data_IF_817954477873
#
_entry.id   IF_817954477873
#
_cell.length_a   1.000
_cell.length_b   1.000
_cell.length_c   1.000
_cell.angle_alpha   90.00
_cell.angle_beta   90.00
_cell.angle_gamma   90.00
#
_symmetry.space_group_name_H-M   'P 1'
#
loop_
_entity.id
_entity.type
_entity.pdbx_description
1 polymer ?
#
# COMPACT_ATOMS: atom_id res chain seq x y z
N UNK A 1 -9.16 13.44 0.62
CA UNK A 1 -8.05 12.67 0.76
C UNK A 1 -7.00 13.27 1.43
N UNK A 2 -6.77 12.77 2.73
CA UNK A 2 -5.59 12.98 3.54
C UNK A 2 -4.35 11.88 3.49
N UNK A 3 -3.19 12.36 3.12
CA UNK A 3 -2.04 11.64 2.50
C UNK A 3 -0.89 11.06 4.73
N UNK A 4 -1.33 10.55 4.98
CA UNK A 4 -0.06 9.96 6.37
C UNK A 4 1.32 9.48 5.82
N UNK A 5 2.49 10.11 5.81
CA UNK A 5 3.42 9.34 5.31
C UNK A 5 4.85 9.20 6.84
N UNK A 6 5.08 8.11 6.72
CA UNK A 6 5.83 7.58 8.36
C UNK A 6 6.64 8.95 8.40
N UNK A 7 6.92 9.32 9.69
CA UNK A 7 7.91 10.74 10.15
C UNK A 7 7.46 11.65 9.90
N UNK A 8 6.46 11.85 9.18
CA UNK A 8 5.70 13.44 8.19
C UNK A 8 4.50 13.72 9.16
N UNK A 9 4.64 15.21 9.14
CA UNK A 9 3.44 15.48 9.66
C UNK A 9 1.93 15.66 8.37
N UNK A 10 0.97 14.97 8.45
CA UNK A 10 -0.49 14.47 7.53
C UNK A 10 -0.45 15.88 6.41
N UNK A 11 -0.83 15.37 5.08
CA UNK A 11 -1.23 16.24 4.11
C UNK A 11 -2.44 16.28 3.55
N UNK A 12 -3.24 17.45 4.08
CA UNK A 12 -4.76 17.01 3.49
C UNK A 12 -4.69 17.64 2.05
N UNK A 13 -5.82 17.17 1.32
CA UNK A 13 -6.30 17.51 0.24
C UNK A 13 -5.23 17.26 -0.99
N UNK A 14 -4.27 16.34 -1.08
CA UNK A 14 -3.07 16.07 -1.57
C UNK A 14 -3.54 15.86 -2.99
N UNK A 15 -2.84 16.45 -3.80
CA UNK A 15 -3.09 16.40 -5.50
C UNK A 15 -1.95 15.43 -5.86
N UNK A 16 -2.19 15.03 -7.05
CA UNK A 16 -1.65 13.66 -7.55
C UNK A 16 0.22 13.68 -7.70
N UNK A 17 0.25 15.16 -8.19
CA UNK A 17 1.92 15.27 -8.39
C UNK A 17 2.65 15.31 -7.71
N UNK A 18 2.35 15.98 -6.33
CA UNK A 18 2.85 15.69 -4.74
C UNK A 18 2.63 13.70 -4.26
N UNK A 19 1.38 13.14 -4.70
CA UNK A 19 1.55 12.02 -3.96
C UNK A 19 2.23 11.31 -4.89
N UNK A 20 2.77 11.12 -5.82
CA UNK A 20 3.68 10.27 -6.81
C UNK A 20 4.72 10.51 -6.79
N UNK A 21 5.40 11.95 -6.70
CA UNK A 21 6.47 12.05 -5.87
C UNK A 21 6.83 11.58 -4.27
N UNK A 22 6.19 11.68 -3.53
CA UNK A 22 6.37 11.19 -2.05
C UNK A 22 6.34 9.41 -2.45
N UNK A 23 5.78 8.98 -3.34
CA UNK A 23 5.68 7.77 -3.36
C UNK A 23 6.81 7.19 -3.56
N UNK A 24 7.65 7.54 -4.82
CA UNK A 24 8.78 7.74 -5.57
C UNK A 24 9.59 7.22 -4.50
N UNK A 25 9.67 8.46 -3.10
CA UNK A 25 10.95 8.62 -2.55
C UNK A 25 10.91 7.43 -1.38
N UNK A 26 9.39 6.36 -0.77
CA UNK A 26 9.60 5.85 -0.07
C UNK A 26 10.83 4.51 -0.22
N UNK A 27 11.17 4.01 0.79
CA UNK A 27 12.62 3.06 1.01
C UNK A 27 11.93 2.55 1.98
N UNK A 28 12.62 0.76 2.07
CA UNK A 28 12.13 0.27 2.73
C UNK A 28 12.92 0.19 3.94
N UNK A 29 14.84 0.99 3.59
CA UNK A 29 15.25 0.87 4.46
C UNK A 29 15.68 3.11 4.16
N UNK A 30 15.07 3.63 4.94
CA UNK A 30 15.00 4.88 4.78
C UNK A 30 14.36 5.99 5.55
N UNK A 31 14.21 7.05 5.45
CA UNK A 31 13.24 7.84 6.26
C UNK A 31 11.92 7.98 6.66
N UNK A 32 11.48 6.92 5.30
CA UNK A 32 10.52 6.90 5.43
C UNK A 32 9.89 5.19 4.54
N UNK A 33 9.36 4.61 4.73
CA UNK A 33 9.28 3.24 4.14
C UNK A 33 8.02 3.02 4.20
N UNK A 34 6.62 3.65 4.39
CA UNK A 34 5.35 3.61 4.49
C UNK A 34 4.38 4.82 4.36
N UNK A 35 3.47 4.43 3.63
CA UNK A 35 2.11 5.75 3.73
C UNK A 35 1.01 5.57 3.67
N UNK A 36 -0.02 5.96 3.85
CA UNK A 36 -1.73 5.40 3.51
C UNK A 36 -2.42 7.11 3.27
N UNK A 37 -2.66 6.60 2.46
CA UNK A 37 -3.63 7.73 1.42
C UNK A 37 -5.61 7.49 2.16
N UNK A 38 -6.17 8.36 3.04
CA UNK A 38 -7.19 7.85 2.99
C UNK A 38 -8.39 8.74 2.72
N UNK A 39 -9.35 8.43 1.91
CA UNK A 39 -10.45 9.20 1.67
C UNK A 39 -11.85 9.82 2.90
N UNK A 40 -13.04 10.64 2.64
CA UNK A 40 -13.52 11.03 3.55
C UNK A 40 -14.35 10.31 4.39
N UNK A 41 -14.58 8.91 4.07
CA UNK A 41 -15.32 7.98 4.19
C UNK A 41 -14.77 6.90 5.20
N UNK A 42 -13.25 7.59 5.13
CA UNK A 42 -12.32 6.53 6.05
C UNK A 42 -11.93 5.51 5.79
N UNK A 43 -12.12 5.38 3.60
CA UNK A 43 -11.63 3.96 3.34
C UNK A 43 -10.01 4.54 3.18
N UNK A 44 -8.79 3.44 3.01
CA UNK A 44 -7.47 3.91 2.73
C UNK A 44 -7.02 2.85 1.95
N UNK A 45 -5.99 3.29 1.39
CA UNK A 45 -5.05 2.46 0.63
C UNK A 45 -4.02 2.72 1.54
N UNK A 46 -2.59 1.60 1.88
CA UNK A 46 -1.76 1.68 2.32
C UNK A 46 -0.79 1.09 1.68
N UNK A 47 0.58 1.20 2.01
CA UNK A 47 1.79 1.14 1.12
C UNK A 47 2.87 0.89 2.03
N UNK A 48 3.62 -0.18 2.07
CA UNK A 48 4.87 -0.85 2.78
C UNK A 48 6.17 -1.07 1.95
N UNK A 49 6.93 -0.38 2.39
CA UNK A 49 8.46 -0.91 1.36
C UNK A 49 8.59 0.21 0.08
N UNK A 50 9.25 0.37 -0.16
CA UNK A 50 9.55 0.70 -1.45
C UNK A 50 10.37 0.53 -2.63
N UNK A 51 10.73 0.84 -3.77
CA UNK A 51 11.51 0.86 -4.87
C UNK A 51 10.64 0.02 -6.07
N UNK A 52 11.44 -1.50 -5.67
CA UNK A 52 10.26 -2.53 -6.24
C UNK A 52 9.98 -3.47 -5.22
N UNK A 53 9.78 -3.38 -3.89
CA UNK A 53 9.56 -4.33 -2.86
C UNK A 53 8.16 -3.44 -2.20
N UNK A 54 7.68 -3.20 -2.98
CA UNK A 54 6.57 -2.67 -2.02
C UNK A 54 5.24 -3.62 -1.60
N UNK A 55 4.57 -3.64 -0.37
CA UNK A 55 3.55 -4.14 -0.03
C UNK A 55 1.87 -3.23 -0.39
N UNK A 56 1.00 -3.41 -0.97
CA UNK A 56 -0.08 -2.80 -0.89
C UNK A 56 -1.21 -3.43 0.01
N UNK A 57 -2.06 -2.75 0.92
CA UNK A 57 -2.91 -2.85 0.91
C UNK A 57 -5.02 -2.12 1.52
N UNK A 58 -5.51 -2.41 1.54
CA UNK A 58 -6.96 -1.63 1.43
C UNK A 58 -7.80 -1.59 2.26
N UNK A 59 -8.03 -0.85 3.13
CA UNK A 59 -9.42 -0.74 4.00
C UNK A 59 -10.70 -0.31 3.18
N UNK A 60 -12.37 -0.82 3.84
CA UNK A 60 -12.93 -0.41 3.58
C UNK A 60 -13.99 -0.13 5.09
N UNK A 61 -14.04 0.95 4.94
CA UNK A 61 -14.85 1.77 6.42
C UNK A 61 -15.98 1.04 6.80
N UNK A 62 -16.91 0.86 5.94
CA UNK A 62 -18.34 0.10 6.36
C UNK A 62 -18.50 -0.57 6.79
N UNK A 63 -17.74 -1.78 5.90
CA UNK A 63 -17.66 -3.31 5.78
C UNK A 63 -16.48 -3.49 7.06
N UNK A 64 -15.86 -3.20 7.25
CA UNK A 64 -14.67 -3.10 7.77
C UNK A 64 -13.68 -3.77 7.29
N UNK A 65 -14.08 -4.19 6.26
CA UNK A 65 -13.35 -5.14 5.31
C UNK A 65 -11.38 -4.97 5.12
N UNK A 66 -10.22 -6.10 5.75
CA UNK A 66 -9.49 -5.60 5.00
C UNK A 66 -8.72 -6.30 3.78
N UNK A 67 -8.18 -5.91 2.95
CA UNK A 67 -7.61 -6.42 1.88
C UNK A 67 -5.84 -6.31 1.61
N UNK A 68 -5.22 -7.45 1.08
CA UNK A 68 -4.04 -6.96 0.51
C UNK A 68 -3.59 -7.83 -0.64
N UNK A 69 -3.56 -6.49 -1.32
CA UNK A 69 -3.01 -6.51 -2.65
C UNK A 69 -2.24 -8.16 -3.08
N UNK A 70 -2.74 -8.59 -4.10
CA UNK A 70 -1.17 -9.56 -5.06
C UNK A 70 -1.83 -9.42 -6.35
N UNK A 71 -0.98 -10.07 -7.09
CA UNK A 71 -0.93 -10.01 -8.69
C UNK A 71 -0.96 -11.89 -9.21
N UNK A 72 -0.88 -12.09 -10.58
CA UNK A 72 -1.32 -13.07 -11.07
C UNK A 72 0.52 -13.37 -11.30
N UNK A 73 1.17 -12.71 -11.58
CA UNK A 73 2.47 -12.73 -11.60
C UNK A 73 3.58 -12.95 -10.26
N UNK A 74 3.94 -14.19 -9.55
CA UNK A 74 4.64 -14.11 -8.67
C UNK A 74 5.64 -14.05 -8.76
N UNK A 75 6.74 -13.42 -8.01
CA UNK A 75 8.21 -12.91 -7.33
C UNK A 75 9.21 -14.03 -8.31
N UNK A 76 10.05 -13.67 -9.18
CA UNK A 76 11.23 -14.62 -9.09
C UNK A 76 12.20 -14.63 -8.03
N UNK A 77 12.03 -13.40 -7.40
CA UNK A 77 13.24 -12.96 -6.35
C UNK A 77 12.81 -13.24 -5.14
N UNK A 78 11.87 -13.53 -4.89
CA UNK A 78 10.70 -13.44 -3.42
C UNK A 78 10.02 -14.45 -3.12
N UNK A 79 10.51 -15.76 -2.23
CA UNK A 79 9.38 -17.10 -2.16
C UNK A 79 8.86 -16.52 -1.09
N UNK A 80 7.40 -17.43 -1.03
CA UNK A 80 6.72 -17.31 0.17
C UNK A 80 6.95 -17.29 1.66
N UNK A 81 6.59 -16.18 2.59
CA UNK A 81 7.22 -16.14 3.71
C UNK A 81 8.14 -15.02 3.65
N UNK A 82 8.94 -14.63 2.86
CA UNK A 82 10.13 -14.00 2.56
C UNK A 82 9.12 -12.73 3.69
N UNK A 83 10.12 -12.08 4.35
CA UNK A 83 10.04 -11.18 5.27
C UNK A 83 10.48 -9.34 4.23
N UNK A 84 8.98 -8.59 4.73
CA UNK A 84 9.54 -7.50 4.32
C UNK A 84 9.24 -7.09 5.71
N UNK A 85 10.25 -5.88 5.55
CA UNK A 85 10.66 -5.11 6.60
C UNK A 85 10.85 -3.42 6.48
N UNK A 86 10.38 -3.00 7.02
CA UNK A 86 9.89 -1.73 7.49
C UNK A 86 9.42 -1.37 8.83
N UNK A 87 9.32 0.44 9.04
CA UNK A 87 9.55 0.94 9.95
C UNK A 87 8.48 0.70 10.90
N UNK A 88 7.04 0.28 10.51
CA UNK A 88 5.98 -0.03 11.05
C UNK A 88 6.01 -1.59 11.50
N UNK A 89 7.21 -2.72 11.32
CA UNK A 89 7.56 -3.45 11.63
C UNK A 89 7.89 -4.74 10.60
N UNK A 90 7.56 -5.83 10.28
CA UNK A 90 7.79 -6.89 9.90
C UNK A 90 6.56 -8.06 9.22
N UNK A 91 6.12 -8.30 7.87
CA UNK A 91 5.52 -8.91 7.31
C UNK A 91 5.73 -10.05 6.44
N UNK A 92 5.41 -11.04 7.16
CA UNK A 92 5.65 -12.50 5.47
C UNK A 92 4.96 -12.37 4.58
N UNK A 93 5.82 -12.21 3.26
CA UNK A 93 4.70 -11.63 2.28
C UNK A 93 4.67 -13.26 1.53
N UNK A 94 3.70 -13.14 0.53
CA UNK A 94 3.68 -14.17 -0.22
C UNK A 94 3.96 -13.58 -1.64
N UNK A 95 4.52 -14.15 -2.52
CA UNK A 95 5.26 -14.72 -3.88
C UNK A 95 4.60 -13.51 -4.74
N UNK A 96 3.39 -13.51 -4.45
CA UNK A 96 2.27 -12.97 -5.60
C UNK A 96 1.75 -11.10 -5.10
N UNK A 97 2.79 -10.97 -3.63
CA UNK A 97 2.21 -10.06 -2.81
C UNK A 97 4.03 -8.64 -3.29
N UNK A 98 4.09 -8.77 -3.91
CA UNK A 98 4.86 -7.80 -3.78
C UNK A 98 5.18 -6.67 -5.23
N UNK A 99 5.20 -5.62 -5.03
CA UNK A 99 4.76 -4.86 -6.22
C UNK A 99 6.01 -3.24 -6.11
N UNK A 100 5.93 -2.99 -7.83
CA UNK A 100 7.00 -1.70 -7.82
C UNK A 100 6.00 -0.74 -7.38
N UNK A 101 7.16 0.68 -6.96
CA UNK A 101 6.37 1.92 -6.64
C UNK A 101 5.87 2.31 -7.79
N UNK A 102 5.68 1.87 -9.19
CA UNK A 102 4.88 2.17 -10.55
C UNK A 102 3.63 1.55 -10.05
N UNK A 103 3.63 0.73 -9.85
CA UNK A 103 2.12 0.04 -9.23
C UNK A 103 1.34 0.64 -8.00
N UNK A 104 2.22 0.79 -7.33
CA UNK A 104 1.73 1.69 -5.82
C UNK A 104 1.14 3.54 -6.48
N UNK A 105 1.98 3.65 -7.60
CA UNK A 105 0.92 4.93 -7.84
C UNK A 105 0.44 4.70 -8.33
N UNK A 106 -0.26 3.59 -9.59
CA UNK A 106 -0.80 3.71 -10.44
C UNK A 106 -2.07 3.08 -9.22
N UNK A 107 -2.08 2.25 -8.55
CA UNK A 107 -3.36 2.03 -7.32
C UNK A 107 -3.69 3.19 -6.66
N UNK A 108 -2.72 4.48 -6.19
CA UNK A 108 -3.05 5.45 -5.03
C UNK A 108 -3.77 6.17 -6.03
N UNK A 109 -3.24 6.63 -7.12
CA UNK A 109 -3.99 7.87 -8.43
C UNK A 109 -5.28 7.54 -8.63
N UNK A 110 -5.72 6.01 -8.73
CA UNK A 110 -6.46 5.44 -9.18
C UNK A 110 -8.01 5.90 -7.83
N UNK A 111 -7.66 5.95 -7.02
CA UNK A 111 -8.06 5.89 -5.75
C UNK A 111 -8.27 7.03 -5.24
N UNK A 112 -6.93 8.07 -5.45
CA UNK A 112 -7.86 9.25 -5.78
C UNK A 112 -8.14 9.60 -6.12
N UNK A 113 -8.19 9.73 -7.65
CA UNK A 113 -9.46 9.93 -8.48
C UNK A 113 -11.35 9.30 -8.27
N UNK A 114 -11.00 8.30 -7.70
CA UNK A 114 -12.15 7.36 -8.07
C UNK A 114 -12.39 7.12 -8.89
N UNK A 115 -10.77 6.45 -9.44
CA UNK A 115 -11.22 5.44 -10.57
C UNK A 115 -11.26 4.38 -10.31
N UNK A 116 -11.56 2.96 -10.89
CA UNK A 116 -11.46 1.35 -10.91
C UNK A 116 -10.07 1.96 -10.78
N UNK A 117 -9.43 0.56 -9.91
CA UNK A 117 -8.06 0.02 -9.45
C UNK A 117 -7.84 -0.94 -10.58
N UNK A 118 -6.32 -0.82 -10.81
CA UNK A 118 -5.81 -1.32 -11.91
C UNK A 118 -6.31 -3.20 -11.64
N UNK A 119 -6.45 -3.42 -13.22
CA UNK A 119 -7.03 -5.16 -13.41
C UNK A 119 -6.08 -5.87 -13.10
N UNK A 120 -5.07 -5.84 -13.06
CA UNK A 120 -3.59 -6.74 -12.80
C UNK A 120 -3.65 -7.04 -10.91
N UNK A 121 -4.01 -6.12 -10.06
CA UNK A 121 -3.92 -5.94 -8.87
C UNK A 121 -5.46 -6.71 -8.13
N UNK A 122 -5.42 -8.13 -7.70
CA UNK A 122 -5.98 -8.88 -6.90
C UNK A 122 -6.41 -8.37 -5.66
N UNK A 123 -7.29 -8.66 -4.60
CA UNK A 123 -7.59 -8.17 -3.24
C UNK A 123 -7.76 -9.78 -2.54
N UNK A 124 -6.68 -9.99 -1.38
CA UNK A 124 -7.08 -11.14 -0.83
C UNK A 124 -7.81 -10.30 0.71
N UNK A 125 -8.85 -10.96 1.09
CA UNK A 125 -9.65 -10.68 2.34
C UNK A 125 -8.62 -11.34 3.44
N UNK A 126 -8.24 -10.00 4.13
CA UNK A 126 -7.52 -10.28 5.18
C UNK A 126 -8.06 -10.10 6.49
N UNK A 127 -9.24 -9.65 7.03
CA UNK A 127 -9.94 -8.92 7.91
C UNK A 127 -9.93 -10.11 9.26
N UNK A 128 -9.70 -11.36 9.02
CA UNK A 128 -9.78 -12.19 10.26
C UNK A 128 -8.08 -12.01 10.90
N UNK A 129 -7.31 -11.53 10.28
CA UNK A 129 -5.92 -11.34 10.81
C UNK A 129 -5.71 -10.03 11.37
N UNK A 130 -6.54 -8.34 10.76
CA UNK A 130 -6.39 -7.98 10.81
C UNK A 130 -6.69 -7.23 12.76
N UNK A 131 -8.35 -8.05 12.45
CA UNK A 131 -9.02 -8.01 13.56
C UNK A 131 -8.66 -8.73 15.54
N UNK A 132 -7.61 -9.41 15.21
CA UNK A 132 -6.84 -9.94 16.28
C UNK A 132 -5.74 -9.60 16.40
N UNK A 133 -5.04 -8.38 16.15
CA UNK A 133 -4.10 -7.38 16.12
C UNK A 133 -3.88 -6.13 17.27
#
# INVERSE_FOLDING_TARGET
MRLEVEGQPPIEKVGEAKLRAILSKLRSYGPASFASLTDEAGNYLQVAGGGVTCMIERREASTRRHFRAFQDKKSEAFADGTLLVFGGGKIKMHADEWFTSKDVQAVFVSFLRGEPLPEHVHWRDISEVVDQA
#
